data_IF_483811247881
#
_entry.id   IF_483811247881
#
_cell.length_a   1.000
_cell.length_b   1.000
_cell.length_c   1.000
_cell.angle_alpha   90.00
_cell.angle_beta   90.00
_cell.angle_gamma   90.00
#
_symmetry.space_group_name_H-M   'P 1'
#
loop_
_entity.id
_entity.type
_entity.pdbx_description
1 polymer ?
#
# COMPACT_ATOMS: atom_id res chain seq x y z
N UNK A 1 -12.51 14.42 5.90
CA UNK A 1 -10.91 14.57 4.99
C UNK A 1 -10.98 13.56 4.17
N UNK A 2 -10.74 14.08 2.97
CA UNK A 2 -10.04 13.35 1.36
C UNK A 2 -8.53 13.42 1.52
N UNK A 3 -8.30 12.14 0.98
CA UNK A 3 -6.21 12.53 0.61
C UNK A 3 -6.11 11.31 -0.51
N UNK A 4 -5.22 11.91 -1.43
CA UNK A 4 -4.77 10.87 -2.51
C UNK A 4 -2.58 11.00 -1.79
N UNK A 5 -2.05 9.83 -1.94
CA UNK A 5 -1.19 9.24 -1.53
C UNK A 5 -0.10 9.68 -3.36
N UNK A 6 0.84 10.46 -2.94
CA UNK A 6 1.50 10.84 -4.00
C UNK A 6 2.53 9.85 -4.74
N UNK A 7 3.08 8.94 -3.37
CA UNK A 7 3.82 7.99 -4.08
C UNK A 7 3.05 7.00 -5.11
N UNK A 8 1.85 6.98 -4.49
CA UNK A 8 0.60 5.95 -5.57
C UNK A 8 0.76 6.57 -6.79
N UNK A 9 0.31 8.33 -6.78
CA UNK A 9 -0.18 8.86 -7.85
C UNK A 9 1.38 8.79 -8.87
N UNK A 10 2.96 8.65 -8.49
CA UNK A 10 3.37 8.81 -9.07
C UNK A 10 3.71 7.27 -9.93
N UNK A 11 3.52 6.40 -9.12
CA UNK A 11 3.67 4.82 -9.86
C UNK A 11 2.24 4.69 -10.85
N UNK A 12 1.63 6.16 -11.24
CA UNK A 12 0.11 6.10 -11.60
C UNK A 12 -0.96 4.58 -11.31
N UNK A 13 -0.81 4.68 -10.35
CA UNK A 13 -1.63 3.75 -9.44
C UNK A 13 -2.65 5.05 -8.39
N UNK A 14 -4.22 4.48 -9.09
CA UNK A 14 -5.69 4.95 -8.45
C UNK A 14 -5.53 4.85 -7.39
N UNK A 15 -5.82 6.09 -6.42
CA UNK A 15 -5.57 5.99 -4.55
C UNK A 15 -6.44 6.76 -4.61
N UNK A 16 -7.33 6.37 -3.44
CA UNK A 16 -8.49 7.41 -2.67
C UNK A 16 -8.31 6.78 -1.29
N UNK A 17 -8.07 8.29 -0.31
CA UNK A 17 -8.19 7.91 1.44
C UNK A 17 -9.46 8.55 1.70
N UNK A 18 -10.25 8.63 2.75
CA UNK A 18 -11.22 8.78 3.71
C UNK A 18 -10.70 8.51 4.94
N UNK A 19 -11.00 9.84 5.62
CA UNK A 19 -10.75 9.81 7.07
C UNK A 19 -11.63 10.69 7.81
N UNK A 20 -12.08 10.62 8.80
CA UNK A 20 -13.70 10.63 9.74
C UNK A 20 -12.76 10.79 11.03
N UNK A 21 -13.00 11.91 12.07
CA UNK A 21 -12.82 11.75 13.29
C UNK A 21 -13.67 11.29 14.16
N UNK A 22 -13.57 10.38 15.03
CA UNK A 22 -13.95 9.46 16.14
C UNK A 22 -14.25 10.24 17.30
N UNK A 23 -12.83 10.97 17.83
CA UNK A 23 -13.01 11.85 19.06
C UNK A 23 -12.25 12.81 19.03
N UNK A 24 -11.99 13.45 19.99
CA UNK A 24 -10.48 14.51 20.15
C UNK A 24 -9.36 14.08 19.44
N UNK A 25 -9.01 13.26 19.92
CA UNK A 25 -7.85 12.74 19.36
C UNK A 25 -7.81 11.40 18.08
N UNK A 26 -8.58 10.61 18.33
CA UNK A 26 -9.13 9.31 17.44
C UNK A 26 -9.47 9.56 16.18
N UNK A 27 -9.03 9.22 14.92
CA UNK A 27 -9.38 8.97 13.55
C UNK A 27 -9.41 7.86 13.27
N UNK A 28 -10.20 7.83 11.74
CA UNK A 28 -10.30 6.14 11.55
C UNK A 28 -10.50 6.80 9.95
N UNK A 29 -9.05 6.06 9.33
CA UNK A 29 -9.00 6.27 7.78
C UNK A 29 -9.43 5.20 6.97
N UNK A 30 -9.67 5.16 6.02
CA UNK A 30 -9.98 4.21 4.83
C UNK A 30 -9.19 4.57 3.77
N UNK A 31 -8.30 4.24 3.32
CA UNK A 31 -7.46 4.02 1.93
C UNK A 31 -8.00 3.27 0.87
N UNK A 32 -7.73 3.53 -0.26
CA UNK A 32 -7.90 2.66 -1.60
C UNK A 32 -6.98 2.52 -2.48
N UNK A 33 -6.43 1.67 -2.97
CA UNK A 33 -5.61 1.79 -4.02
C UNK A 33 -5.46 1.04 -5.28
N UNK A 34 -5.84 1.13 -6.01
CA UNK A 34 -6.13 0.40 -7.94
C UNK A 34 -5.47 0.90 -8.96
N UNK A 35 -4.70 -0.15 -9.38
CA UNK A 35 -3.73 -0.49 -10.47
C UNK A 35 -4.80 -1.52 -11.72
N UNK A 36 -4.91 -1.26 -12.78
CA UNK A 36 -5.53 -2.00 -13.79
C UNK A 36 -4.68 -2.16 -14.92
N UNK A 37 -3.67 -0.88 -15.01
CA UNK A 37 -3.05 -0.95 -15.79
C UNK A 37 -1.83 -1.93 -16.06
N UNK A 38 -1.74 -2.42 -17.69
CA UNK A 38 -0.87 -3.49 -18.33
C UNK A 38 0.00 -2.34 -19.08
N UNK A 39 1.19 -2.36 -19.10
CA UNK A 39 2.18 -1.56 -19.58
C UNK A 39 3.05 -2.39 -20.66
N UNK A 40 3.74 -1.63 -22.23
CA UNK A 40 4.23 -1.90 -23.30
C UNK A 40 5.05 -3.24 -22.44
N UNK A 41 5.03 -4.53 -23.89
CA UNK A 41 6.13 -5.44 -23.25
C UNK A 41 5.74 -6.42 -22.67
N UNK A 42 4.20 -6.69 -21.84
CA UNK A 42 2.95 -7.55 -21.11
C UNK A 42 3.51 -7.02 -19.85
N UNK A 43 4.26 -6.27 -19.37
CA UNK A 43 4.62 -6.19 -17.66
C UNK A 43 3.32 -5.48 -17.44
N UNK A 44 2.37 -6.84 -16.13
CA UNK A 44 1.94 -6.77 -15.19
C UNK A 44 2.23 -5.91 -14.05
N UNK A 45 1.43 -4.70 -14.06
CA UNK A 45 1.83 -4.21 -12.47
C UNK A 45 0.13 -3.65 -11.74
N UNK A 46 -0.58 -5.18 -11.62
CA UNK A 46 -1.98 -5.45 -11.34
C UNK A 46 -2.05 -5.39 -9.92
N UNK A 47 -2.49 -4.68 -9.18
CA UNK A 47 -3.34 -4.83 -7.77
C UNK A 47 -4.41 -4.02 -7.21
N UNK A 48 -4.81 -4.66 -6.04
CA UNK A 48 -5.82 -3.48 -5.35
C UNK A 48 -5.45 -3.70 -4.00
N UNK A 49 -5.66 -3.01 -3.33
CA UNK A 49 -5.54 -2.56 -1.76
C UNK A 49 -6.48 -1.75 -0.95
N UNK A 50 -6.63 -2.15 0.43
CA UNK A 50 -7.55 -1.85 1.42
C UNK A 50 -7.07 -1.36 2.35
N UNK A 51 -6.40 -0.48 3.02
CA UNK A 51 -6.43 -0.36 4.21
C UNK A 51 -7.13 0.45 5.17
N UNK A 52 -7.56 0.05 6.28
CA UNK A 52 -8.45 0.68 7.11
C UNK A 52 -7.28 0.86 8.33
N UNK A 53 -7.43 1.75 9.10
CA UNK A 53 -6.79 2.35 9.55
C UNK A 53 -6.88 3.23 10.98
N UNK A 54 -6.91 2.74 12.62
CA UNK A 54 -6.68 3.72 13.34
C UNK A 54 -5.77 4.62 14.30
N UNK A 55 -5.92 5.82 13.87
CA UNK A 55 -4.79 6.75 14.12
C UNK A 55 -5.27 7.63 15.84
N UNK A 56 -3.98 7.22 16.27
CA UNK A 56 -4.35 8.57 17.76
C UNK A 56 -3.34 9.82 17.35
N UNK A 57 -3.93 10.99 17.52
CA UNK A 57 -2.83 12.29 17.39
C UNK A 57 -2.42 12.69 18.88
N UNK A 58 -0.92 12.69 18.80
CA UNK A 58 -0.42 13.25 19.73
C UNK A 58 -1.23 14.81 20.45
N UNK A 59 -1.41 15.93 19.85
CA UNK A 59 -1.82 16.88 20.03
C UNK A 59 -3.13 17.01 20.01
N UNK A 60 -3.64 17.27 18.15
CA UNK A 60 -4.80 17.85 17.94
C UNK A 60 -4.71 16.64 16.13
N UNK A 61 -6.50 16.26 16.14
CA UNK A 61 -6.93 15.61 15.07
C UNK A 61 -6.21 16.69 14.14
N UNK A 62 -5.82 15.47 12.91
CA UNK A 62 -5.27 16.33 11.34
C UNK A 62 -4.13 17.29 11.47
N UNK A 63 -3.40 17.34 12.67
CA UNK A 63 -2.15 18.30 12.95
C UNK A 63 -1.64 17.53 13.33
N UNK A 64 0.30 17.66 13.35
CA UNK A 64 1.20 17.25 14.32
C UNK A 64 1.58 15.32 14.22
N UNK A 65 2.37 14.82 15.01
CA UNK A 65 2.32 13.99 15.14
C UNK A 65 0.99 12.45 15.61
N UNK A 66 0.92 11.52 14.74
CA UNK A 66 0.17 10.31 14.96
C UNK A 66 0.42 8.96 15.18
N UNK A 67 0.27 8.37 15.50
CA UNK A 67 0.39 6.63 16.18
C UNK A 67 -0.53 6.43 15.54
N UNK A 68 -0.49 5.27 14.64
CA UNK A 68 -1.33 4.52 13.67
C UNK A 68 -1.38 2.87 14.11
N UNK A 69 -2.42 2.49 13.62
CA UNK A 69 -2.57 0.66 13.48
C UNK A 69 -3.91 0.41 12.46
N UNK A 70 -2.90 -0.45 11.61
CA UNK A 70 -3.80 -0.76 10.06
C UNK A 70 -3.71 -2.33 10.23
N UNK A 71 -5.08 -2.49 9.24
CA UNK A 71 -4.91 -4.24 8.37
C UNK A 71 -4.63 -3.12 6.87
N UNK A 72 -4.34 -4.35 6.41
CA UNK A 72 -4.39 -4.27 4.88
C UNK A 72 -4.46 -5.60 4.65
N UNK A 73 -5.26 -5.61 2.91
CA UNK A 73 -5.90 -6.63 2.24
C UNK A 73 -6.12 -6.57 0.65
N UNK A 74 -5.74 -7.68 0.05
CA UNK A 74 -5.57 -7.03 -1.42
C UNK A 74 -4.88 -7.88 -2.05
N UNK A 75 -5.00 -8.11 -3.57
CA UNK A 75 -4.51 -8.81 -4.78
C UNK A 75 -3.43 -8.29 -5.29
N UNK A 76 -2.70 -9.08 -6.17
CA UNK A 76 -1.74 -8.89 -7.05
C UNK A 76 -1.44 -9.51 -8.24
N UNK A 77 -1.59 -9.01 -9.48
CA UNK A 77 -0.67 -9.83 -10.49
C UNK A 77 0.12 -9.53 -11.20
N UNK A 78 2.00 -9.90 -10.46
CA UNK A 78 3.38 -9.13 -11.19
C UNK A 78 3.67 -10.38 -12.22
N UNK A 79 4.18 -9.47 -13.04
CA UNK A 79 5.07 -10.37 -13.79
C UNK A 79 5.82 -9.65 -14.67
N UNK A 80 6.77 -10.04 -15.51
CA UNK A 80 7.77 -9.38 -16.41
C UNK A 80 8.10 -8.01 -16.03
N UNK A 81 8.55 -8.16 -14.82
CA UNK A 81 9.21 -7.14 -14.27
C UNK A 81 10.42 -6.87 -14.51
N UNK A 82 11.31 -6.71 -15.46
CA UNK A 82 12.67 -6.80 -15.14
C UNK A 82 13.38 -5.20 -14.51
N UNK A 83 14.49 -5.56 -13.81
CA UNK A 83 15.44 -4.56 -13.55
C UNK A 83 14.92 -3.51 -11.84
N UNK A 84 13.79 -5.02 -11.57
CA UNK A 84 13.59 -4.36 -9.57
C UNK A 84 14.61 -4.81 -8.90
N UNK A 85 15.46 -3.54 -7.95
CA UNK A 85 16.09 -3.89 -6.73
C UNK A 85 15.40 -4.36 -5.81
N UNK A 86 16.28 -5.68 -5.40
CA UNK A 86 15.68 -6.30 -3.86
C UNK A 86 15.43 -5.22 -2.95
N UNK A 87 14.04 -5.51 -2.62
CA UNK A 87 13.33 -4.61 -1.79
C UNK A 87 12.95 -5.47 -0.36
N UNK A 88 14.07 -4.55 0.53
CA UNK A 88 13.33 -5.29 2.17
C UNK A 88 13.81 -6.81 2.37
N UNK A 89 14.51 -7.52 1.62
CA UNK A 89 15.15 -8.50 1.70
C UNK A 89 14.27 -9.66 0.39
N UNK A 90 13.24 -8.93 0.41
CA UNK A 90 12.47 -10.30 -1.15
C UNK A 90 13.47 -10.06 -2.13
N UNK A 91 13.94 -10.77 -3.07
CA UNK A 91 14.48 -11.08 -4.40
C UNK A 91 13.52 -11.09 -5.09
N UNK A 92 13.10 -9.97 -5.95
CA UNK A 92 12.10 -9.83 -6.84
C UNK A 92 12.74 -10.17 -8.27
N UNK A 93 14.37 -10.47 -8.14
CA UNK A 93 14.57 -10.96 -9.48
C UNK A 93 13.86 -11.59 -10.40
N UNK A 94 13.33 -12.63 -9.80
CA UNK A 94 12.34 -13.95 -10.23
C UNK A 94 10.88 -13.71 -10.66
N UNK A 95 10.71 -11.69 -10.25
CA UNK A 95 9.36 -11.40 -11.40
C UNK A 95 9.81 -11.33 -12.67
N UNK A 96 11.04 -11.17 -13.40
CA UNK A 96 11.53 -11.10 -14.80
C UNK A 96 10.80 -12.23 -15.77
N UNK A 97 11.05 -13.84 -14.79
CA UNK A 97 10.90 -15.11 -15.80
C UNK A 97 9.61 -15.13 -15.04
N UNK A 98 8.75 -14.88 -13.99
CA UNK A 98 7.72 -15.95 -13.79
C UNK A 98 6.50 -14.73 -13.59
N UNK A 99 5.28 -15.41 -13.88
CA UNK A 99 4.66 -14.78 -13.20
C UNK A 99 3.45 -15.41 -11.52
N UNK A 100 3.28 -13.97 -11.00
CA UNK A 100 3.08 -14.18 -9.79
C UNK A 100 1.54 -14.11 -9.54
N UNK A 101 0.28 -14.37 -9.16
CA UNK A 101 -0.49 -13.76 -8.81
C UNK A 101 -1.11 -14.90 -7.18
N UNK A 102 -1.77 -13.53 -6.75
CA UNK A 102 -2.11 -14.28 -5.48
C UNK A 102 -3.32 -12.87 -4.53
N UNK A 103 -3.17 -13.32 -3.04
CA UNK A 103 -3.70 -12.29 -2.55
C UNK A 103 -2.68 -12.35 -1.04
N UNK A 104 -3.10 -10.86 -0.84
CA UNK A 104 -2.08 -10.64 0.88
C UNK A 104 -3.21 -10.31 1.80
N UNK A 105 -3.46 -10.43 2.93
CA UNK A 105 -3.65 -9.84 3.72
C UNK A 105 -2.93 -9.45 5.10
N UNK A 106 -3.10 -8.32 6.13
CA UNK A 106 -1.93 -8.12 7.26
C UNK A 106 -2.48 -6.80 8.09
N UNK A 107 -1.26 -6.90 9.18
CA UNK A 107 -1.56 -5.63 9.27
C UNK A 107 -0.31 -5.10 10.47
N UNK A 108 -0.37 -4.14 10.77
CA UNK A 108 0.93 -3.25 11.44
C UNK A 108 0.50 -2.10 12.25
N UNK A 109 1.45 -1.48 12.46
CA UNK A 109 1.49 -0.30 13.52
C UNK A 109 2.64 1.36 12.43
N UNK A 110 1.98 1.85 12.98
CA UNK A 110 2.46 3.52 11.85
C UNK A 110 2.96 4.58 13.10
N UNK A 111 3.83 5.46 12.01
CA UNK A 111 4.42 6.65 12.80
C UNK A 111 3.49 7.11 11.56
N UNK A 112 3.56 9.21 11.76
CA UNK A 112 3.26 10.03 11.13
C UNK A 112 3.26 11.14 11.09
N UNK A 113 3.48 12.22 10.51
CA UNK A 113 3.33 13.60 10.94
C UNK A 113 2.84 13.83 9.96
N UNK A 114 1.75 15.15 10.28
CA UNK A 114 0.83 16.21 9.31
C UNK A 114 1.56 17.51 9.35
N UNK A 115 1.51 18.11 8.50
CA UNK A 115 2.30 19.84 7.91
C UNK A 115 0.52 20.39 7.79
N UNK A 116 0.45 20.97 8.37
CA UNK A 116 -0.63 22.29 7.73
C UNK A 116 -0.22 23.54 7.10
N UNK A 117 -0.94 22.85 6.25
CA UNK A 117 -0.17 23.83 4.49
C UNK A 117 -1.08 24.83 5.15
N UNK A 118 -2.10 24.90 5.29
CA UNK A 118 -3.47 25.84 5.33
C UNK A 118 -4.86 25.62 6.16
N UNK A 119 -5.93 26.28 5.39
CA UNK A 119 -7.23 25.88 6.69
C UNK A 119 -7.72 25.07 6.06
N UNK A 120 -7.53 24.18 4.86
CA UNK A 120 -8.14 23.10 4.25
C UNK A 120 -7.13 22.17 3.72
N UNK A 121 -5.55 22.42 3.85
CA UNK A 121 -4.83 21.78 2.72
C UNK A 121 -3.75 21.25 3.95
N UNK A 122 -3.26 20.05 4.28
CA UNK A 122 -2.50 19.41 4.67
C UNK A 122 -1.43 18.27 3.54
N UNK A 123 0.19 18.24 4.33
CA UNK A 123 0.52 17.41 3.79
C UNK A 123 1.08 16.34 4.85
N UNK A 124 1.09 14.92 4.58
CA UNK A 124 1.40 13.66 5.50
C UNK A 124 2.37 13.15 5.53
N UNK A 125 3.22 12.83 6.14
CA UNK A 125 3.86 11.50 5.88
C UNK A 125 4.09 10.48 7.07
N UNK A 126 3.70 9.29 6.12
CA UNK A 126 3.64 8.05 7.64
C UNK A 126 4.48 6.80 6.92
N UNK A 127 4.94 6.44 7.90
CA UNK A 127 5.63 5.02 7.86
C UNK A 127 5.69 3.95 8.74
N UNK A 128 5.23 2.92 8.26
CA UNK A 128 4.28 1.71 8.92
C UNK A 128 4.94 0.11 8.78
N UNK A 129 5.04 -0.65 9.91
CA UNK A 129 5.66 -1.51 9.80
C UNK A 129 4.90 -2.91 10.47
N UNK A 130 4.60 -4.11 9.85
CA UNK A 130 3.79 -4.90 10.22
C UNK A 130 4.26 -6.39 9.63
N UNK A 131 3.12 -7.11 9.76
CA UNK A 131 3.13 -8.50 9.12
C UNK A 131 1.91 -8.59 8.27
N UNK A 132 2.27 -9.44 6.92
CA UNK A 132 1.33 -9.78 6.33
C UNK A 132 1.74 -11.24 5.60
N UNK A 133 0.22 -11.73 5.73
CA UNK A 133 0.20 -13.44 4.93
C UNK A 133 0.02 -13.27 3.49
N UNK A 134 0.84 -14.00 2.81
CA UNK A 134 0.42 -14.31 1.53
C UNK A 134 0.61 -15.56 1.21
N UNK A 135 -0.34 -16.08 -0.32
CA UNK A 135 -0.65 -17.12 -0.76
C UNK A 135 -0.81 -16.52 -2.31
N UNK A 136 0.12 -17.31 -2.44
CA UNK A 136 0.39 -17.16 -4.46
C UNK A 136 0.60 -18.36 -5.27
N UNK A 137 0.59 -18.09 -6.32
CA UNK A 137 0.34 -19.15 -7.62
C UNK A 137 1.62 -19.06 -8.56
N UNK A 138 2.31 -19.37 -8.35
CA UNK A 138 3.40 -19.55 -9.71
C UNK A 138 3.49 -19.98 -11.01
N UNK A 139 3.50 -18.79 -11.93
CA UNK A 139 2.95 -19.53 -13.23
C UNK A 139 4.25 -19.14 -14.10
N UNK A 140 4.90 -20.33 -15.15
CA UNK A 140 6.36 -20.79 -15.62
C UNK A 140 6.56 -19.74 -16.87
N UNK A 141 5.53 -19.14 -17.42
CA UNK A 141 5.43 -17.90 -18.17
C UNK A 141 4.49 -16.97 -17.84
N UNK A 142 5.21 -15.33 -18.38
CA UNK A 142 4.47 -14.35 -18.10
C UNK A 142 3.03 -14.35 -18.61
N UNK A 143 3.10 -14.97 -20.34
CA UNK A 143 1.82 -15.18 -20.58
C UNK A 143 0.61 -16.23 -20.78
N UNK A 144 1.34 -17.71 -20.50
CA UNK A 144 0.33 -18.97 -20.58
C UNK A 144 1.30 -20.10 -20.14
N UNK A 145 2.12 -19.67 -19.23
CA UNK A 145 2.73 -21.27 -18.58
C UNK A 145 1.69 -21.65 -17.59
N UNK A 146 2.17 -23.12 -17.46
CA UNK A 146 1.35 -23.97 -16.58
C UNK A 146 1.77 -23.85 -14.98
N UNK A 147 0.72 -23.10 -14.20
CA UNK A 147 0.97 -23.19 -12.75
C UNK A 147 2.01 -24.32 -12.35
N UNK A 148 3.11 -24.13 -11.68
CA UNK A 148 4.13 -24.70 -11.64
C UNK A 148 4.27 -24.59 -9.69
N UNK A 149 4.01 -24.15 -9.07
CA UNK A 149 2.81 -24.22 -7.70
C UNK A 149 2.64 -23.29 -7.13
N UNK A 150 2.10 -23.53 -5.59
CA UNK A 150 1.17 -23.01 -4.96
C UNK A 150 1.88 -22.26 -3.86
N UNK A 151 2.39 -21.49 -2.88
CA UNK A 151 3.25 -21.44 -2.21
C UNK A 151 2.67 -20.38 -0.92
N UNK A 152 2.80 -20.00 0.42
CA UNK A 152 2.70 -19.06 1.18
C UNK A 152 3.73 -18.73 1.88
N UNK A 153 3.86 -17.62 2.34
CA UNK A 153 4.77 -16.99 2.94
C UNK A 153 4.39 -15.61 4.01
N UNK A 154 5.11 -15.68 5.12
CA UNK A 154 4.89 -14.43 6.25
C UNK A 154 5.67 -13.38 5.86
N UNK A 155 5.64 -12.24 5.60
CA UNK A 155 6.48 -11.33 5.25
C UNK A 155 5.92 -10.40 6.72
N UNK A 156 7.19 -10.16 7.25
CA UNK A 156 7.54 -9.10 8.19
C UNK A 156 8.27 -7.67 7.64
N UNK A 157 7.98 -6.93 8.09
CA UNK A 157 8.34 -5.62 6.88
C UNK A 157 7.67 -4.08 7.30
N UNK A 158 8.08 -3.33 6.34
CA UNK A 158 7.30 -1.96 5.70
C UNK A 158 5.81 -2.56 5.32
N UNK A 159 5.04 -1.93 5.97
CA UNK A 159 3.44 -2.23 5.62
C UNK A 159 2.68 -1.03 4.60
N UNK A 160 3.33 0.12 5.61
CA UNK A 160 2.77 1.25 4.63
C UNK A 160 3.81 2.29 4.57
N UNK A 161 4.08 2.81 3.74
CA UNK A 161 4.76 4.33 3.24
C UNK A 161 3.83 5.03 2.53
N UNK A 162 3.32 6.31 3.05
CA UNK A 162 2.19 7.51 2.40
C UNK A 162 2.96 8.86 2.50
N UNK A 163 2.72 9.62 1.54
CA UNK A 163 2.68 11.24 1.46
C UNK A 163 1.76 11.52 0.77
N UNK A 164 0.84 11.41 1.57
CA UNK A 164 -0.55 12.10 1.57
C UNK A 164 -0.52 13.93 1.36
N UNK A 165 -1.21 14.13 0.35
CA UNK A 165 -1.59 15.57 0.42
C UNK A 165 -3.59 15.52 0.63
N UNK A 166 -3.57 15.92 1.61
CA UNK A 166 -4.68 15.83 2.63
C UNK A 166 -5.97 16.94 2.43
N UNK A 167 -6.86 17.00 2.15
CA UNK A 167 -7.74 18.00 1.93
C UNK A 167 -9.12 17.84 3.04
N UNK A 168 -9.02 18.69 4.28
CA UNK A 168 -10.21 18.93 5.16
C UNK A 168 -11.42 19.67 4.60
N UNK A 169 -12.41 19.52 4.59
CA UNK A 169 -13.45 20.17 4.64
C UNK A 169 -14.58 19.92 6.17
#
# INVERSE_FOLDING_TARGET
ALKSNLLYDATTTINLGFETALAEKWTFDLSGNWNPFQFEDNMKWKHWLIQPEFRYWTCRKFGGHFFAAHLLGGQYNFGNLDGLPNFLGSDLSQLADHRYEGWYAGAGVGYGYAWMLGKHWNLEAEIGVGAAYTNFEKYECPKCGKLVGTDDHIYYGLTKLAINLVYLF
#
